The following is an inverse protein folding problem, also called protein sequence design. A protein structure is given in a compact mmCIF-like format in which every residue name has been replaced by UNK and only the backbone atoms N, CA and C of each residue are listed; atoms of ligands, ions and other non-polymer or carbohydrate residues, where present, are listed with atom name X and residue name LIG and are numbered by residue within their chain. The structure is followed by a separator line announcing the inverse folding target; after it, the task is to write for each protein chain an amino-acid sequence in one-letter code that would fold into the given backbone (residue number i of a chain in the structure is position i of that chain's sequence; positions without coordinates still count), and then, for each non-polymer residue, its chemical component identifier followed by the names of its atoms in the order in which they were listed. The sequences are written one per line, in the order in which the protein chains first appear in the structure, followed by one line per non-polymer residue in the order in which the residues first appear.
data_IF_724369672706
#
_entry.id   IF_724369672706
#
_cell.length_a   1.000
_cell.length_b   1.000
_cell.length_c   1.000
_cell.angle_alpha   90.00
_cell.angle_beta   90.00
_cell.angle_gamma   90.00
#
_symmetry.space_group_name_H-M   'P 1'
#
loop_
_entity.id
_entity.type
_entity.pdbx_description
1 polymer ?
#
# COMPACT_ATOMS: atom_id res chain seq x y z
N UNK A 1 -0.65 2.30 -36.34
CA UNK A 1 -1.45 1.26 -34.97
C UNK A 1 -2.62 2.18 -34.58
N UNK A 2 -4.06 1.78 -35.44
CA UNK A 2 -4.90 2.12 -34.66
C UNK A 2 -5.43 1.28 -33.05
N UNK A 3 -4.82 2.91 -31.70
CA UNK A 3 -5.69 2.23 -30.54
C UNK A 3 -6.96 2.38 -30.32
N UNK A 4 -7.70 1.75 -30.35
CA UNK A 4 -9.12 1.19 -29.96
C UNK A 4 -9.53 2.45 -28.91
N UNK A 5 -8.72 2.96 -28.44
CA UNK A 5 -9.53 4.03 -27.07
C UNK A 5 -8.65 5.11 -27.34
N UNK A 6 -9.19 6.34 -28.31
CA UNK A 6 -9.00 8.26 -28.34
C UNK A 6 -9.05 8.01 -26.98
N UNK A 7 -7.78 8.73 -26.00
CA UNK A 7 -7.77 9.26 -24.83
C UNK A 7 -8.10 10.79 -25.29
N UNK A 8 -9.27 11.90 -24.64
CA UNK A 8 -9.34 12.88 -24.87
C UNK A 8 -8.10 13.95 -24.54
N UNK A 9 -7.95 14.89 -25.80
CA UNK A 9 -7.08 15.72 -25.17
C UNK A 9 -7.35 16.80 -23.99
N UNK A 10 -8.82 16.91 -23.42
CA UNK A 10 -8.92 17.13 -22.38
C UNK A 10 -8.59 16.96 -21.07
N UNK A 11 -8.54 15.40 -20.90
CA UNK A 11 -7.64 14.26 -19.98
C UNK A 11 -6.06 14.33 -20.08
N UNK A 12 -5.57 14.71 -20.85
CA UNK A 12 -4.14 15.05 -20.85
C UNK A 12 -3.01 16.90 -20.51
N UNK A 13 -4.59 17.60 -20.42
CA UNK A 13 -4.43 19.00 -19.99
C UNK A 13 -4.60 18.95 -18.96
N UNK A 14 -3.72 18.44 -17.69
CA UNK A 14 -3.92 18.06 -16.48
C UNK A 14 -2.35 19.65 -16.75
N UNK A 15 -3.02 20.36 -15.63
CA UNK A 15 -2.33 21.87 -15.82
C UNK A 15 -1.02 21.18 -15.06
N UNK A 16 0.14 21.52 -15.68
CA UNK A 16 1.34 21.44 -15.29
C UNK A 16 1.70 22.58 -14.53
N UNK A 17 1.63 22.87 -13.14
CA UNK A 17 1.44 23.74 -11.97
C UNK A 17 3.22 23.65 -12.43
N UNK A 18 3.77 24.66 -13.14
CA UNK A 18 5.05 25.52 -13.22
C UNK A 18 5.75 26.04 -11.96
N UNK A 19 6.02 24.80 -11.68
CA UNK A 19 7.53 24.80 -10.64
C UNK A 19 8.27 23.64 -11.30
N UNK A 20 9.31 23.82 -12.23
CA UNK A 20 10.29 22.58 -12.62
C UNK A 20 10.98 21.70 -11.48
N UNK A 21 9.95 21.40 -10.78
CA UNK A 21 11.10 20.32 -10.05
C UNK A 21 11.53 19.08 -10.51
N UNK A 22 12.41 19.32 -10.99
CA UNK A 22 13.49 18.19 -11.30
C UNK A 22 13.83 17.25 -10.01
N UNK A 23 13.14 15.89 -9.97
CA UNK A 23 13.79 15.67 -9.02
C UNK A 23 14.95 15.03 -9.06
N UNK A 24 16.08 15.04 -8.06
CA UNK A 24 17.21 13.92 -8.14
C UNK A 24 17.23 13.01 -8.95
N UNK A 25 18.01 12.56 -9.45
CA UNK A 25 18.45 11.39 -10.48
C UNK A 25 17.85 10.07 -9.46
N UNK A 26 16.74 8.92 -9.14
CA UNK A 26 16.80 8.20 -8.31
C UNK A 26 17.37 6.85 -9.17
N UNK A 27 18.01 6.61 -8.60
CA UNK A 27 18.25 5.34 -8.75
C UNK A 27 17.33 3.99 -8.38
N UNK A 28 17.10 3.04 -9.33
CA UNK A 28 16.26 2.02 -8.96
C UNK A 28 17.32 0.91 -8.94
N UNK A 29 16.79 -0.13 -8.29
CA UNK A 29 17.39 -1.31 -7.81
C UNK A 29 16.11 -2.47 -7.58
N UNK A 30 16.34 -3.69 -8.80
CA UNK A 30 15.58 -4.48 -7.98
C UNK A 30 15.93 -5.45 -7.20
N UNK A 31 15.27 -6.08 -6.18
CA UNK A 31 15.52 -7.32 -5.00
C UNK A 31 15.00 -8.44 -5.27
N UNK A 32 15.52 -9.15 -4.97
CA UNK A 32 15.03 -11.02 -4.97
C UNK A 32 14.68 -11.13 -3.77
N UNK A 33 13.96 -11.59 -3.47
CA UNK A 33 13.38 -12.48 -2.46
C UNK A 33 12.37 -13.54 -2.63
N UNK A 34 13.54 -14.56 -2.65
CA UNK A 34 13.06 -15.84 -2.66
C UNK A 34 12.10 -16.27 -2.06
N UNK A 35 11.41 -17.78 -2.37
CA UNK A 35 10.19 -18.18 -1.57
C UNK A 35 10.68 -18.92 0.22
N UNK A 36 11.74 -19.03 0.09
CA UNK A 36 12.73 -19.49 1.25
C UNK A 36 12.72 -18.38 2.29
N UNK A 37 13.30 -17.78 1.82
CA UNK A 37 13.26 -15.90 2.45
C UNK A 37 11.90 -15.45 3.08
N UNK A 38 11.12 -15.48 2.10
CA UNK A 38 9.60 -15.03 1.86
C UNK A 38 8.63 -15.98 3.25
N UNK A 39 9.24 -16.94 3.40
CA UNK A 39 8.39 -18.21 4.21
C UNK A 39 9.03 -17.65 5.55
N UNK A 40 10.46 -17.72 5.75
CA UNK A 40 11.09 -17.15 6.74
C UNK A 40 10.50 -15.38 7.60
N UNK A 41 10.16 -14.74 6.47
CA UNK A 41 9.69 -13.45 6.81
C UNK A 41 8.75 -13.81 7.25
N UNK A 42 7.58 -14.31 6.74
CA UNK A 42 6.14 -14.93 7.18
C UNK A 42 6.36 -15.46 8.30
N UNK A 43 7.01 -16.60 9.04
CA UNK A 43 7.28 -17.16 10.19
C UNK A 43 7.57 -16.54 11.53
N UNK A 44 8.33 -15.37 10.91
CA UNK A 44 9.07 -14.92 11.80
C UNK A 44 8.06 -13.61 12.51
N UNK A 45 6.75 -13.24 11.67
CA UNK A 45 6.21 -11.98 11.31
C UNK A 45 5.15 -12.96 12.60
N UNK A 46 4.55 -13.84 12.02
CA UNK A 46 3.50 -14.84 12.77
C UNK A 46 4.07 -15.19 14.20
N UNK A 47 5.40 -15.26 14.61
CA UNK A 47 5.34 -15.79 15.80
C UNK A 47 5.51 -14.74 16.42
N UNK A 48 6.36 -13.48 16.26
CA UNK A 48 6.70 -12.11 17.06
C UNK A 48 5.26 -11.92 17.57
N UNK A 49 4.16 -12.22 16.95
CA UNK A 49 2.58 -11.95 17.39
C UNK A 49 1.38 -13.21 17.93
N UNK A 50 2.28 -14.13 17.72
CA UNK A 50 1.18 -15.45 18.37
C UNK A 50 0.31 -15.69 17.44
N UNK A 51 0.35 -15.31 16.00
CA UNK A 51 -1.00 -15.54 15.12
C UNK A 51 -0.05 -16.41 13.59
N UNK A 52 -1.25 -16.71 13.26
CA UNK A 52 -1.29 -17.58 11.81
C UNK A 52 -1.50 -16.44 10.58
N UNK A 53 -2.24 -15.67 10.64
CA UNK A 53 -3.21 -14.61 10.17
C UNK A 53 -2.20 -13.59 8.98
N UNK A 54 -1.11 -13.48 9.57
CA UNK A 54 -0.19 -12.63 9.09
C UNK A 54 0.72 -13.41 7.77
N UNK A 55 -0.21 -12.51 6.31
CA UNK A 55 0.31 -12.97 5.33
C UNK A 55 1.75 -12.88 5.01
N UNK A 56 2.18 -13.59 4.02
CA UNK A 56 3.64 -13.59 3.18
C UNK A 56 3.75 -11.28 2.34
N UNK A 57 3.06 -11.19 1.92
CA UNK A 57 2.51 -9.52 1.49
C UNK A 57 3.01 -9.04 2.64
N UNK A 58 1.88 -9.13 3.31
CA UNK A 58 2.26 -8.28 4.80
C UNK A 58 3.77 -8.11 5.65
N UNK A 59 4.30 -9.28 5.69
CA UNK A 59 5.66 -9.51 6.34
C UNK A 59 6.81 -9.00 5.76
N UNK A 60 6.63 -9.50 4.16
CA UNK A 60 7.42 -8.45 3.25
C UNK A 60 7.55 -6.99 2.99
N UNK A 61 6.26 -6.05 2.85
CA UNK A 61 6.00 -4.99 2.96
C UNK A 61 6.16 -4.47 4.53
N UNK A 62 6.26 -5.08 5.62
CA UNK A 62 6.55 -4.67 6.78
C UNK A 62 8.54 -4.37 7.28
N UNK A 63 8.85 -5.92 6.20
CA UNK A 63 9.97 -5.89 6.36
C UNK A 63 11.11 -4.51 5.50
N UNK A 64 10.16 -4.56 4.50
CA UNK A 64 10.53 -3.45 3.31
C UNK A 64 10.61 -1.93 3.90
N UNK A 65 9.29 -1.49 4.59
CA UNK A 65 9.11 -0.49 5.58
C UNK A 65 10.42 -0.09 6.59
N UNK A 66 10.48 -1.05 7.45
CA UNK A 66 11.66 -0.93 8.37
C UNK A 66 12.63 -0.76 7.52
N UNK A 67 13.73 -1.33 6.30
CA UNK A 67 14.49 -0.91 5.67
C UNK A 67 14.55 0.36 5.45
N UNK A 68 13.78 0.89 4.60
CA UNK A 68 13.38 2.21 4.15
C UNK A 68 13.49 2.80 5.35
N UNK A 69 12.54 3.26 6.31
CA UNK A 69 13.03 4.08 7.37
C UNK A 69 14.35 3.97 8.42
N UNK A 70 14.57 2.86 8.98
CA UNK A 70 16.06 2.55 9.30
C UNK A 70 17.35 3.33 8.37
N UNK A 71 17.00 3.44 7.12
CA UNK A 71 17.84 4.44 6.26
C UNK A 71 17.99 5.79 6.14
N UNK A 72 16.02 5.73 6.19
CA UNK A 72 16.64 7.36 6.12
C UNK A 72 16.76 8.25 7.22
N UNK A 73 17.18 7.37 8.47
CA UNK A 73 17.46 7.91 9.69
C UNK A 73 16.64 8.81 9.89
N UNK A 74 15.15 8.96 10.01
CA UNK A 74 14.24 9.63 10.24
C UNK A 74 14.08 10.02 12.11
N UNK A 75 13.52 11.13 12.58
CA UNK A 75 13.16 11.41 14.00
C UNK A 75 12.58 9.89 14.57
N UNK A 76 12.79 9.49 15.60
CA UNK A 76 12.49 8.54 16.10
C UNK A 76 10.95 8.71 16.63
N UNK A 77 10.70 9.63 16.77
CA UNK A 77 9.34 9.89 17.22
C UNK A 77 8.27 10.76 16.05
N UNK A 78 8.88 10.77 14.77
CA UNK A 78 8.46 11.32 13.37
C UNK A 78 7.14 10.10 13.38
N UNK A 79 6.15 10.19 12.58
CA UNK A 79 4.90 9.58 12.01
C UNK A 79 5.62 9.05 10.35
N UNK A 80 5.50 7.78 10.40
CA UNK A 80 6.04 7.39 9.15
C UNK A 80 4.62 6.61 8.70
N UNK A 81 4.22 5.76 7.19
CA UNK A 81 3.26 5.79 6.49
C UNK A 81 3.35 5.47 5.79
N UNK A 82 3.00 3.86 5.48
CA UNK A 82 2.89 2.45 4.67
C UNK A 82 1.75 3.07 3.56
N UNK A 83 1.36 3.11 2.64
CA UNK A 83 0.17 3.02 1.81
C UNK A 83 -0.24 1.63 0.93
N UNK A 84 -1.10 1.39 1.16
CA UNK A 84 -1.56 -0.35 0.66
C UNK A 84 -2.15 0.34 -0.19
N UNK A 85 -2.48 -1.23 -1.29
CA UNK A 85 -3.52 -0.62 -2.42
C UNK A 85 -4.20 -2.24 -2.07
N UNK A 86 -5.59 -2.30 -1.75
CA UNK A 86 -6.87 -3.63 -1.39
C UNK A 86 -7.54 -3.17 -2.42
N UNK A 87 -7.92 -4.41 -2.89
CA UNK A 87 -8.68 -4.69 -4.47
C UNK A 87 -9.67 -4.66 -3.83
N UNK A 88 -11.04 -4.68 -4.05
CA UNK A 88 -12.12 -3.98 -3.74
C UNK A 88 -13.25 -5.18 -4.49
N UNK A 89 -12.82 -5.76 -5.68
CA UNK A 89 -13.80 -6.63 -6.32
C UNK A 89 -14.35 -7.97 -5.65
N UNK A 90 -13.65 -8.87 -4.65
CA UNK A 90 -14.56 -9.84 -4.34
C UNK A 90 -15.45 -9.14 -2.55
N UNK A 91 -15.11 -7.98 -2.37
CA UNK A 91 -15.61 -7.12 -1.31
C UNK A 91 -17.61 -6.30 -2.01
N UNK A 92 -17.61 -6.23 -2.83
CA UNK A 92 -18.18 -5.20 -3.86
C UNK A 92 -19.18 -6.04 -4.42
N UNK A 93 -20.31 -6.92 -3.84
CA UNK A 93 -20.81 -7.65 -4.30
C UNK A 93 -21.77 -7.11 -5.89
N UNK A 94 -22.05 -6.06 -5.71
CA UNK A 94 -22.31 -5.06 -6.99
C UNK A 94 -21.76 -5.18 -8.31
N UNK A 95 -20.40 -5.59 -8.12
CA UNK A 95 -19.80 -5.16 -9.34
C UNK A 95 -19.88 -6.46 -9.96
N UNK A 96 -20.19 -6.48 -11.67
CA UNK A 96 -19.93 -7.69 -12.44
C UNK A 96 -18.39 -8.34 -12.51
N UNK A 97 -18.71 -9.68 -12.14
CA UNK A 97 -17.48 -10.96 -12.22
C UNK A 97 -16.69 -10.31 -13.08
N UNK A 98 -17.01 -9.81 -14.53
CA UNK A 98 -16.06 -9.28 -15.91
C UNK A 98 -15.69 -7.72 -15.59
N UNK A 99 -15.78 -7.23 -14.41
CA UNK A 99 -15.83 -5.83 -14.45
C UNK A 99 -14.14 -5.40 -14.42
N UNK A 100 -13.98 -4.77 -15.75
CA UNK A 100 -12.27 -4.66 -16.07
C UNK A 100 -12.15 -2.87 -15.54
N UNK A 101 -12.93 -2.22 -14.85
CA UNK A 101 -12.43 -1.26 -14.64
C UNK A 101 -11.47 -1.10 -12.42
N UNK A 102 -11.27 -0.03 -12.32
CA UNK A 102 -10.31 0.08 -11.29
C UNK A 102 -11.19 0.03 -9.88
N UNK A 103 -11.47 -1.05 -9.49
CA UNK A 103 -11.80 -1.59 -8.09
C UNK A 103 -10.94 -1.69 -6.95
N UNK A 104 -10.38 -0.44 -6.48
CA UNK A 104 -8.82 -0.69 -5.59
C UNK A 104 -9.35 0.30 -4.43
N UNK A 105 -8.71 0.36 -3.31
CA UNK A 105 -8.80 1.30 -1.55
C UNK A 105 -7.87 1.13 -1.52
N UNK A 106 -7.36 2.38 -1.59
CA UNK A 106 -6.08 2.96 -0.45
C UNK A 106 -6.19 2.47 0.60
N UNK A 107 -5.44 1.30 1.52
CA UNK A 107 -5.25 1.64 2.92
C UNK A 107 -3.86 1.87 3.39
N UNK A 108 -3.62 3.31 4.48
CA UNK A 108 -3.06 3.64 4.95
C UNK A 108 -2.68 3.21 6.35
N UNK A 109 -1.31 2.77 6.57
CA UNK A 109 -0.78 2.19 8.00
C UNK A 109 0.29 3.42 8.41
N UNK A 110 -0.11 3.89 9.97
CA UNK A 110 1.19 4.56 10.17
C UNK A 110 1.23 4.52 11.59
N UNK A 111 2.85 4.71 11.69
CA UNK A 111 3.38 4.35 13.07
C UNK A 111 4.48 5.21 13.42
N UNK A 112 5.19 5.58 14.50
CA UNK A 112 6.30 6.11 14.96
C UNK A 112 7.39 5.46 13.86
N UNK A 113 8.07 5.98 13.82
CA UNK A 113 9.53 5.36 13.51
C UNK A 113 10.13 4.44 14.32
N UNK A 114 10.40 4.95 15.87
CA UNK A 114 10.87 3.76 16.59
C UNK A 114 10.03 2.51 17.11
N UNK A 115 8.65 2.59 17.02
CA UNK A 115 7.76 1.88 16.95
C UNK A 115 8.26 0.75 15.45
N UNK A 116 8.23 1.04 14.64
CA UNK A 116 9.20 0.24 13.55
C UNK A 116 10.12 -0.18 14.07
N UNK A 117 11.06 0.08 14.62
CA UNK A 117 12.59 -0.23 14.90
C UNK A 117 12.49 -1.53 16.15
N UNK A 118 11.51 -0.69 16.89
CA UNK A 118 11.48 -1.80 18.28
C UNK A 118 11.14 -3.25 18.25
N UNK A 119 9.35 -2.94 17.44
CA UNK A 119 8.86 -4.24 17.59
C UNK A 119 8.82 -5.22 16.84
N UNK A 120 9.98 -5.33 16.26
CA UNK A 120 10.27 -6.45 14.80
C UNK A 120 9.21 -5.89 13.70
N UNK A 121 8.74 -6.92 12.91
CA UNK A 121 8.49 -7.02 11.56
C UNK A 121 6.92 -7.32 11.85
N UNK A 122 6.68 -8.28 12.39
CA UNK A 122 5.17 -8.51 13.05
C UNK A 122 4.30 -7.80 13.51
N UNK A 123 4.43 -6.58 14.31
CA UNK A 123 3.88 -5.52 14.45
C UNK A 123 3.21 -5.00 13.59
N UNK A 124 4.24 -3.86 12.34
CA UNK A 124 3.91 -3.31 11.38
C UNK A 124 2.91 -4.57 10.61
N UNK A 125 3.33 -5.64 10.33
CA UNK A 125 3.04 -6.35 9.49
C UNK A 125 0.80 -6.62 9.84
N UNK A 126 1.25 -6.89 11.12
CA UNK A 126 0.06 -7.32 11.96
C UNK A 126 -0.93 -5.73 11.80
N UNK A 127 -0.63 -4.84 12.10
CA UNK A 127 -1.09 -3.38 11.87
C UNK A 127 -1.68 -3.61 10.49
N UNK A 128 -1.11 -3.85 9.22
CA UNK A 128 -1.77 -4.07 7.75
C UNK A 128 -2.56 -4.92 8.12
N UNK A 129 -2.57 -6.17 8.41
CA UNK A 129 -3.59 -7.16 8.53
C UNK A 129 -4.91 -6.33 9.06
N UNK A 130 -5.26 -5.93 10.41
CA UNK A 130 -6.37 -5.18 11.29
C UNK A 130 -6.98 -4.18 9.76
N UNK A 131 -6.03 -3.49 8.90
CA UNK A 131 -6.74 -2.41 8.27
C UNK A 131 -7.09 -2.63 7.62
N UNK A 132 -6.48 -3.78 6.78
CA UNK A 132 -7.14 -4.45 5.74
C UNK A 132 -8.52 -5.38 5.58
N UNK A 133 -8.57 -6.02 6.81
CA UNK A 133 -9.59 -6.88 7.48
C UNK A 133 -10.84 -5.86 7.67
N UNK A 134 -10.86 -4.50 8.67
CA UNK A 134 -11.76 -3.85 8.63
C UNK A 134 -12.70 -3.00 7.70
N UNK A 135 -11.75 -3.26 6.14
CA UNK A 135 -12.23 -3.07 4.94
C UNK A 135 -13.42 -3.54 4.72
N UNK A 136 -14.61 -2.80 4.61
CA UNK A 136 -15.91 -3.63 4.00
C UNK A 136 -16.69 -2.43 3.11
N UNK A 137 -17.30 -3.23 2.77
CA UNK A 137 -18.13 -2.84 1.30
C UNK A 137 -18.60 -1.09 1.41
N UNK A 138 -18.92 -1.24 2.63
CA UNK A 138 -19.34 0.39 3.48
C UNK A 138 -18.09 0.91 2.86
N UNK A 139 -16.90 0.67 3.37
CA UNK A 139 -15.98 1.64 3.59
C UNK A 139 -15.53 2.07 2.47
N UNK A 140 -15.60 1.20 1.31
CA UNK A 140 -15.29 1.69 -0.45
C UNK A 140 -16.39 2.56 -1.14
N UNK A 141 -18.11 2.14 -0.23
CA UNK A 141 -18.76 2.99 -1.17
C UNK A 141 -18.89 4.14 0.03
N UNK A 142 -18.47 4.52 0.71
CA UNK A 142 -17.82 6.12 1.39
C UNK A 142 -16.70 6.84 0.87
N UNK A 143 -16.07 5.93 0.57
CA UNK A 143 -14.75 6.55 -0.29
C UNK A 143 -14.88 7.44 -1.45
N UNK A 144 -15.77 5.97 -2.48
CA UNK A 144 -16.76 6.53 -3.50
C UNK A 144 -17.53 7.52 -3.62
N UNK A 145 -18.24 7.80 -2.60
CA UNK A 145 -19.26 9.27 -2.12
C UNK A 145 -17.76 10.41 -2.07
N UNK A 146 -17.06 10.18 -1.32
CA UNK A 146 -16.22 11.35 -0.82
C UNK A 146 -14.99 11.50 -2.45
N UNK A 147 -15.19 10.95 -3.08
CA UNK A 147 -14.30 11.24 -4.52
C UNK A 147 -15.48 11.72 -5.17
N UNK A 148 -16.35 11.49 -5.40
CA UNK A 148 -17.44 12.08 -6.92
C UNK A 148 -18.22 13.45 -5.88
N UNK A 149 -17.79 13.39 -4.43
CA UNK A 149 -18.17 14.96 -3.95
C UNK A 149 -17.55 16.01 -4.24
N UNK A 150 -15.90 15.37 -4.35
CA UNK A 150 -14.96 16.59 -5.01
C UNK A 150 -14.79 17.04 -6.06
N UNK A 151 -15.24 18.22 -6.36
CA UNK A 151 -15.13 18.70 -7.90
C UNK A 151 -13.46 19.04 -8.29
#
# INVERSE_FOLDING_TARGET
MDIPIRIPQSCVNFKQSNEDFIPPPVQDRVFHFSKETVAKLKAKANAEIGTDKISSLQALLSHIWRCVIRNRRVDPNQQTSYRLVVGARQRLQELPDNFFGNALMPVIVTMKAKELMEQGIGNPAWQMNRKIAAMTEESFKNMLRVLASKP
#
